data_IF_503998932853
#
_entry.id   IF_503998932853
#
_cell.length_a   1.000
_cell.length_b   1.000
_cell.length_c   1.000
_cell.angle_alpha   90.00
_cell.angle_beta   90.00
_cell.angle_gamma   90.00
#
_symmetry.space_group_name_H-M   'P 1'
#
loop_
_entity.id
_entity.type
_entity.pdbx_description
1 polymer ?
#
# COMPACT_ATOMS: atom_id res chain seq x y z
N UNK A 1 -9.27 98.29 -41.01
CA UNK A 1 -10.49 97.88 -40.29
C UNK A 1 -10.39 96.27 -40.52
N UNK A 2 -9.61 95.98 -40.79
CA UNK A 2 -8.94 94.75 -40.96
C UNK A 2 -7.80 93.98 -39.82
N UNK A 3 -6.75 95.06 -39.38
CA UNK A 3 -6.06 95.28 -38.28
C UNK A 3 -7.00 95.17 -36.82
N UNK A 4 -8.16 96.02 -36.52
CA UNK A 4 -9.36 95.77 -35.47
C UNK A 4 -9.71 94.46 -35.27
N UNK A 5 -10.38 93.35 -36.10
CA UNK A 5 -10.81 92.44 -36.04
C UNK A 5 -9.77 91.17 -35.77
N UNK A 6 -8.55 91.52 -35.83
CA UNK A 6 -7.29 90.57 -35.32
C UNK A 6 -7.29 90.75 -33.75
N UNK A 7 -6.75 91.71 -33.22
CA UNK A 7 -7.33 92.37 -31.80
C UNK A 7 -8.51 91.65 -31.16
N UNK A 8 -9.16 91.78 -32.10
CA UNK A 8 -10.66 91.34 -30.80
C UNK A 8 -10.92 89.31 -30.90
N UNK A 9 -10.05 89.30 -31.90
CA UNK A 9 -10.12 87.54 -31.84
C UNK A 9 -9.22 86.69 -30.99
N UNK A 10 -8.12 87.45 -30.45
CA UNK A 10 -7.07 86.82 -30.28
C UNK A 10 -7.11 87.05 -28.31
N UNK A 11 -8.54 88.17 -27.73
CA UNK A 11 -8.74 88.81 -26.54
C UNK A 11 -10.12 87.74 -26.33
N UNK A 12 -10.89 86.88 -26.76
CA UNK A 12 -11.07 85.96 -26.83
C UNK A 12 -10.96 84.28 -26.04
N UNK A 13 -10.02 84.18 -26.92
CA UNK A 13 -8.86 82.98 -26.43
C UNK A 13 -8.54 82.90 -25.21
N UNK A 14 -7.63 84.18 -24.03
CA UNK A 14 -7.62 84.37 -22.96
C UNK A 14 -8.42 83.97 -21.58
N UNK A 15 -9.82 83.81 -22.09
CA UNK A 15 -11.14 83.68 -20.49
C UNK A 15 -11.71 82.33 -20.87
N UNK A 16 -10.77 80.96 -21.32
CA UNK A 16 -11.21 79.66 -20.91
C UNK A 16 -10.22 78.79 -20.47
N UNK A 17 -9.36 79.29 -19.36
CA UNK A 17 -8.80 78.40 -17.69
C UNK A 17 -9.86 78.41 -16.96
N UNK A 18 -11.09 77.40 -17.04
CA UNK A 18 -11.67 77.19 -16.45
C UNK A 18 -11.15 75.89 -15.97
N UNK A 19 -10.07 75.46 -14.55
CA UNK A 19 -9.70 75.04 -13.17
C UNK A 19 -11.08 74.02 -12.86
N UNK A 20 -10.86 73.22 -13.92
CA UNK A 20 -12.03 71.67 -13.61
C UNK A 20 -11.32 71.12 -12.20
N UNK A 21 -11.10 71.75 -11.11
CA UNK A 21 -11.30 70.78 -9.92
C UNK A 21 -11.71 69.61 -9.98
N UNK A 22 -11.03 68.61 -10.73
CA UNK A 22 -10.95 67.51 -10.40
C UNK A 22 -11.80 67.05 -8.72
N UNK A 23 -12.77 66.58 -8.21
CA UNK A 23 -12.94 66.44 -7.28
C UNK A 23 -12.74 65.12 -7.58
N UNK A 24 -11.51 64.55 -6.49
CA UNK A 24 -11.34 63.20 -7.08
C UNK A 24 -12.53 62.74 -5.70
N UNK A 25 -13.34 61.88 -6.62
CA UNK A 25 -14.45 60.80 -5.80
C UNK A 25 -13.64 60.01 -5.28
N UNK A 26 -13.59 59.81 -3.74
CA UNK A 26 -12.72 59.37 -2.96
C UNK A 26 -13.60 58.06 -3.39
N UNK A 27 -13.25 56.99 -4.25
CA UNK A 27 -13.35 56.18 -3.90
C UNK A 27 -14.31 55.02 -2.61
N UNK A 28 -15.47 55.02 -2.60
CA UNK A 28 -15.88 54.23 -1.12
C UNK A 28 -15.06 53.24 -0.78
N UNK A 29 -14.26 53.49 0.60
CA UNK A 29 -13.71 52.44 0.98
C UNK A 29 -14.15 51.03 0.98
N UNK A 30 -13.80 50.10 0.50
CA UNK A 30 -14.21 48.53 0.54
C UNK A 30 -15.04 48.90 2.03
N UNK A 31 -16.12 48.28 2.11
CA UNK A 31 -17.02 47.92 3.27
C UNK A 31 -16.17 46.81 4.13
N UNK A 32 -14.83 47.47 4.84
CA UNK A 32 -14.52 45.86 5.48
C UNK A 32 -15.21 45.75 6.17
N UNK A 33 -16.01 44.58 6.34
CA UNK A 33 -16.97 43.84 7.28
C UNK A 33 -15.80 43.29 8.76
N UNK A 34 -16.11 44.23 9.68
CA UNK A 34 -14.97 43.72 10.68
C UNK A 34 -14.89 41.75 10.49
N UNK A 35 -13.67 41.17 10.95
CA UNK A 35 -13.96 39.91 10.64
C UNK A 35 -14.81 39.18 12.36
N UNK A 36 -15.47 38.33 11.96
CA UNK A 36 -16.49 37.39 12.58
C UNK A 36 -15.44 37.12 14.06
N UNK A 37 -16.33 36.85 15.22
CA UNK A 37 -14.89 36.24 16.58
C UNK A 37 -13.93 35.14 16.13
N UNK A 38 -15.19 34.40 15.28
CA UNK A 38 -15.05 32.98 15.07
C UNK A 38 -13.51 32.69 13.90
N UNK A 39 -12.95 34.11 13.34
CA UNK A 39 -11.73 34.45 13.05
C UNK A 39 -10.52 34.58 13.43
N UNK A 40 -10.74 35.11 14.73
CA UNK A 40 -9.83 35.59 16.13
C UNK A 40 -9.48 34.32 16.92
N UNK A 41 -10.85 33.76 17.31
CA UNK A 41 -11.00 32.61 18.47
C UNK A 41 -12.05 31.49 17.89
N UNK A 42 -11.42 30.17 18.37
CA UNK A 42 -11.77 29.39 17.75
C UNK A 42 -13.25 29.10 18.50
N UNK A 43 -14.68 28.84 18.18
CA UNK A 43 -15.76 28.40 19.18
C UNK A 43 -15.31 27.11 19.54
N UNK A 44 -15.76 27.50 20.73
CA UNK A 44 -16.22 26.03 21.42
C UNK A 44 -17.61 25.62 21.87
N UNK A 45 -17.44 24.21 21.49
CA UNK A 45 -18.51 23.64 21.26
C UNK A 45 -18.66 22.00 21.96
N UNK A 46 -19.15 22.33 23.11
CA UNK A 46 -19.04 20.51 23.68
C UNK A 46 -19.77 19.63 22.37
N UNK A 47 -21.18 19.96 21.67
CA UNK A 47 -21.71 19.30 20.84
C UNK A 47 -21.32 18.87 19.19
N UNK A 48 -20.45 19.83 19.25
CA UNK A 48 -20.29 20.16 17.52
C UNK A 48 -18.27 20.07 17.15
N UNK A 49 -18.10 19.07 16.30
CA UNK A 49 -16.20 19.33 16.08
C UNK A 49 -16.69 20.48 15.13
N UNK A 50 -15.44 21.14 15.44
CA UNK A 50 -15.65 23.07 14.29
C UNK A 50 -14.48 22.73 13.44
N UNK A 51 -14.59 22.92 12.67
CA UNK A 51 -12.99 22.97 11.02
C UNK A 51 -13.31 24.62 10.65
N UNK A 52 -11.88 25.27 10.80
CA UNK A 52 -11.26 26.49 10.36
C UNK A 52 -10.54 26.46 9.74
N UNK A 53 -10.52 27.05 8.51
CA UNK A 53 -9.68 27.28 6.95
C UNK A 53 -9.55 28.42 6.70
N UNK A 54 -8.28 28.80 5.87
CA UNK A 54 -8.13 30.05 5.36
C UNK A 54 -7.35 29.52 4.35
N UNK A 55 -7.30 30.96 3.39
CA UNK A 55 -6.61 30.34 1.82
C UNK A 55 -5.64 31.99 1.39
N UNK A 56 -5.34 32.37 1.41
CA UNK A 56 -4.45 33.55 0.80
C UNK A 56 -5.29 33.71 -0.92
N UNK A 57 -5.86 34.96 -0.61
CA UNK A 57 -6.45 35.18 -2.41
C UNK A 57 -4.97 35.50 -3.23
N UNK A 58 -3.84 35.67 -3.30
CA UNK A 58 -2.83 35.62 -4.60
C UNK A 58 -2.89 34.50 -5.08
N UNK A 59 -3.55 33.38 -5.00
CA UNK A 59 -3.22 32.29 -5.34
C UNK A 59 -4.18 31.65 -6.41
N UNK A 60 -4.58 32.60 -7.38
CA UNK A 60 -5.60 32.47 -8.44
C UNK A 60 -6.86 31.91 -7.78
N UNK A 61 -8.10 31.71 -8.52
CA UNK A 61 -8.94 31.32 -8.81
C UNK A 61 -9.40 29.52 -7.61
N UNK A 62 -8.58 29.25 -7.07
CA UNK A 62 -8.61 28.06 -6.54
C UNK A 62 -8.74 28.37 -4.76
N UNK A 63 -8.51 29.12 -4.09
CA UNK A 63 -8.79 29.86 -2.91
C UNK A 63 -9.71 29.04 -2.08
N UNK A 64 -10.89 29.56 -2.48
CA UNK A 64 -12.23 28.79 -1.67
C UNK A 64 -11.54 27.84 -1.64
N UNK A 65 -11.69 26.20 -2.58
CA UNK A 65 -11.34 25.19 -2.48
C UNK A 65 -10.30 24.77 -1.27
N UNK A 66 -9.12 25.71 -1.32
CA UNK A 66 -8.13 25.73 -0.51
C UNK A 66 -8.32 25.75 1.15
N UNK A 67 -9.02 26.96 1.30
CA UNK A 67 -9.90 27.17 2.61
C UNK A 67 -10.63 26.32 3.11
N UNK A 68 -11.62 25.79 1.94
CA UNK A 68 -12.52 24.55 2.63
C UNK A 68 -11.20 23.45 2.86
N UNK A 69 -10.64 22.87 1.92
CA UNK A 69 -9.64 21.65 1.99
C UNK A 69 -9.11 22.01 3.85
N UNK A 70 -8.59 22.90 4.15
CA UNK A 70 -7.10 23.46 5.04
C UNK A 70 -8.86 23.23 6.58
N UNK A 71 -10.22 23.83 6.35
CA UNK A 71 -10.83 23.63 7.34
C UNK A 71 -11.46 22.05 7.83
N UNK A 72 -11.67 21.11 6.64
CA UNK A 72 -11.80 19.91 6.56
C UNK A 72 -10.61 18.99 7.27
N UNK A 73 -9.16 19.69 6.99
CA UNK A 73 -8.40 19.23 7.68
C UNK A 73 -8.21 19.55 9.34
N UNK A 74 -8.38 20.83 9.59
CA UNK A 74 -8.76 20.87 11.25
C UNK A 74 -10.08 20.62 11.80
N UNK A 75 -10.62 20.23 10.68
CA UNK A 75 -12.13 19.16 11.36
C UNK A 75 -11.71 18.03 11.68
N UNK A 76 -10.85 17.07 11.03
CA UNK A 76 -10.37 15.59 11.12
C UNK A 76 -9.25 15.86 12.41
N UNK A 77 -8.38 16.76 12.46
CA UNK A 77 -7.96 16.95 13.67
C UNK A 77 -8.10 17.06 14.97
N UNK A 78 -9.11 18.03 15.19
CA UNK A 78 -10.32 17.57 16.33
C UNK A 78 -11.28 16.36 16.32
N UNK A 79 -11.70 15.58 15.81
CA UNK A 79 -12.22 14.39 15.69
C UNK A 79 -11.09 13.54 16.17
N UNK A 80 -10.08 13.38 15.35
CA UNK A 80 -9.17 12.44 16.05
C UNK A 80 -8.60 12.47 17.05
N UNK A 81 -8.09 13.62 17.97
CA UNK A 81 -8.19 14.27 19.56
C UNK A 81 -8.73 13.61 20.20
N UNK A 82 -10.55 13.68 19.71
CA UNK A 82 -11.13 13.28 20.53
C UNK A 82 -11.00 11.35 20.05
N UNK A 83 -10.92 10.48 19.26
CA UNK A 83 -10.77 9.05 19.24
C UNK A 83 -9.76 8.51 20.07
N UNK A 84 -8.51 9.59 20.01
CA UNK A 84 -7.58 8.72 20.39
C UNK A 84 -7.56 8.52 21.59
N UNK A 85 -8.20 9.38 22.90
CA UNK A 85 -8.41 9.30 23.98
C UNK A 85 -9.32 7.85 24.79
N UNK A 86 -10.23 7.40 23.52
CA UNK A 86 -11.02 6.36 24.16
C UNK A 86 -10.53 4.45 23.54
N UNK A 87 -9.48 4.28 23.29
CA UNK A 87 -9.48 2.97 22.26
C UNK A 87 -9.02 2.23 23.18
N UNK A 88 -9.69 1.15 23.49
CA UNK A 88 -10.32 -0.17 23.87
C UNK A 88 -8.48 -1.47 23.56
N UNK A 89 -8.40 -1.58 22.95
CA UNK A 89 -6.55 -2.22 22.35
C UNK A 89 -5.67 -2.24 22.62
N UNK A 90 -5.66 -0.64 23.63
CA UNK A 90 -4.39 -0.43 24.13
C UNK A 90 -3.88 -1.46 25.33
N UNK A 91 -4.85 -2.56 25.49
CA UNK A 91 -4.70 -3.40 26.89
C UNK A 91 -3.67 -4.55 26.49
N UNK A 92 -4.40 -4.71 25.11
CA UNK A 92 -3.81 -6.53 24.29
C UNK A 92 -2.21 -6.73 24.17
N UNK A 93 -1.79 -5.56 23.63
CA UNK A 93 0.06 -6.25 23.18
C UNK A 93 1.30 -4.76 23.32
N UNK A 94 1.33 -4.31 23.94
CA UNK A 94 2.92 -3.36 24.32
C UNK A 94 4.05 -3.99 23.20
N UNK A 95 3.39 -3.74 22.14
CA UNK A 95 4.53 -4.10 20.86
C UNK A 95 3.99 -2.30 20.04
N UNK A 96 5.89 -1.93 20.47
CA UNK A 96 5.63 -0.74 19.16
C UNK A 96 5.37 -1.02 17.98
N UNK A 97 5.82 -2.13 17.48
CA UNK A 97 5.34 -1.84 15.96
C UNK A 97 3.85 -2.04 15.35
N UNK A 98 3.19 -2.53 16.53
CA UNK A 98 1.51 -2.67 16.28
C UNK A 98 1.27 -1.06 16.16
N UNK A 99 1.57 -0.75 17.62
CA UNK A 99 1.39 0.74 17.68
C UNK A 99 1.56 1.71 16.37
N UNK A 100 2.44 1.80 15.42
CA UNK A 100 2.80 2.68 14.23
C UNK A 100 1.78 1.92 13.51
N UNK A 101 1.49 0.94 12.97
CA UNK A 101 0.79 0.32 11.95
C UNK A 101 -0.46 0.74 12.21
N UNK A 102 -1.25 0.73 13.41
CA UNK A 102 -2.56 0.79 13.62
C UNK A 102 -2.56 2.05 13.85
N UNK A 103 -1.27 2.94 14.42
CA UNK A 103 -1.69 4.83 14.36
C UNK A 103 -1.65 5.21 12.80
N UNK A 104 -1.19 4.40 12.00
CA UNK A 104 -1.24 4.65 10.42
C UNK A 104 -2.43 4.40 9.59
N UNK A 105 -3.30 3.61 10.24
CA UNK A 105 -4.63 2.74 10.09
C UNK A 105 -5.66 4.16 10.66
N UNK A 106 -5.72 4.07 11.52
CA UNK A 106 -6.10 5.69 12.01
C UNK A 106 -6.41 6.70 11.47
N UNK A 107 -4.72 7.19 11.02
CA UNK A 107 -4.98 8.05 10.37
C UNK A 107 -5.74 7.96 8.66
N UNK A 108 -5.46 6.73 8.06
CA UNK A 108 -5.93 6.40 7.14
C UNK A 108 -7.45 6.60 6.95
N UNK A 109 -8.01 6.29 8.41
CA UNK A 109 -9.53 5.91 7.99
C UNK A 109 -10.08 7.05 8.63
N UNK A 110 -9.71 8.52 9.01
CA UNK A 110 -9.81 9.48 9.42
C UNK A 110 -9.43 10.46 8.24
N UNK A 111 -9.26 10.14 7.42
CA UNK A 111 -9.05 10.82 5.94
C UNK A 111 -10.07 10.46 5.49
N UNK A 112 -10.25 9.34 5.11
CA UNK A 112 -11.98 9.84 4.15
C UNK A 112 -13.40 9.54 4.60
N UNK A 113 -13.79 11.01 3.78
CA UNK A 113 -15.11 10.98 3.80
C UNK A 113 -15.19 11.27 5.37
N UNK A 114 -15.13 12.43 5.76
CA UNK A 114 -16.14 13.27 6.71
C UNK A 114 -17.03 13.69 6.01
N UNK A 115 -18.28 13.42 6.41
CA UNK A 115 -19.70 13.42 5.85
C UNK A 115 -20.33 14.11 6.63
N UNK A 116 -21.03 14.97 6.39
CA UNK A 116 -22.72 15.81 7.16
C UNK A 116 -22.23 16.95 7.39
N UNK A 117 -20.95 17.05 7.81
CA UNK A 117 -20.57 18.72 7.88
C UNK A 117 -20.96 20.11 7.06
N UNK A 118 -21.55 20.44 7.91
CA UNK A 118 -22.62 21.90 7.17
C UNK A 118 -20.88 23.32 7.24
N UNK A 119 -21.34 24.15 6.25
CA UNK A 119 -20.45 25.54 6.07
C UNK A 119 -21.69 26.23 7.02
N UNK A 120 -21.05 27.07 8.33
CA UNK A 120 -21.98 28.01 9.07
C UNK A 120 -21.53 29.27 8.87
N UNK A 121 -20.28 29.69 7.95
CA UNK A 121 -19.88 31.32 8.07
C UNK A 121 -18.74 31.18 7.09
N UNK A 122 -18.75 32.27 6.14
CA UNK A 122 -17.44 32.28 5.39
C UNK A 122 -17.42 34.06 5.84
N UNK A 123 -16.05 34.45 5.46
CA UNK A 123 -15.29 35.79 5.89
C UNK A 123 -14.55 35.77 4.33
N UNK A 124 -14.51 37.45 3.92
CA UNK A 124 -13.16 37.47 3.22
C UNK A 124 -12.75 38.94 3.42
N UNK A 125 -11.75 38.96 3.26
CA UNK A 125 -11.04 40.47 3.32
C UNK A 125 -10.03 40.44 2.01
N UNK A 126 -8.94 41.51 2.04
CA UNK A 126 -8.26 41.68 0.83
C UNK A 126 -7.33 40.80 0.54
N UNK A 127 -7.01 40.12 1.32
CA UNK A 127 -5.78 38.97 1.18
C UNK A 127 -6.40 37.50 1.43
N UNK A 128 -7.33 37.38 2.43
CA UNK A 128 -7.76 36.10 2.63
C UNK A 128 -9.17 35.46 2.78
N UNK A 129 -9.28 34.77 2.59
CA UNK A 129 -10.74 33.95 2.30
C UNK A 129 -10.46 32.91 3.58
N UNK A 130 -11.64 32.81 5.08
CA UNK A 130 -12.11 32.51 5.68
C UNK A 130 -13.32 31.01 5.35
N UNK A 131 -13.29 29.97 6.11
CA UNK A 131 -14.39 29.60 6.12
C UNK A 131 -14.42 28.30 7.35
N UNK A 132 -15.63 28.63 8.01
CA UNK A 132 -16.33 27.85 8.88
C UNK A 132 -16.81 26.70 9.06
N UNK A 133 -16.73 25.41 9.09
CA UNK A 133 -17.84 24.14 9.26
C UNK A 133 -18.09 23.66 10.65
N UNK A 134 -19.06 23.11 10.38
CA UNK A 134 -19.52 22.37 12.03
C UNK A 134 -20.31 20.67 11.43
N UNK A 135 -19.99 19.72 11.97
CA UNK A 135 -19.95 18.68 12.43
C UNK A 135 -20.88 17.92 13.87
N UNK A 136 -21.95 17.39 13.66
CA UNK A 136 -22.83 17.52 14.94
C UNK A 136 -21.94 16.63 15.39
N UNK A 137 -21.11 15.99 16.64
CA UNK A 137 -20.74 14.95 17.43
C UNK A 137 -21.56 13.42 17.37
N UNK A 138 -22.95 13.50 17.64
CA UNK A 138 -23.75 12.69 17.71
C UNK A 138 -24.23 11.97 16.13
N UNK A 139 -24.05 13.14 15.60
CA UNK A 139 -24.68 12.46 13.69
C UNK A 139 -23.54 11.84 13.51
N UNK A 140 -22.08 12.48 13.74
CA UNK A 140 -20.73 11.71 13.38
C UNK A 140 -20.96 10.19 14.12
N UNK A 141 -20.96 10.36 15.16
CA UNK A 141 -20.80 8.84 15.63
C UNK A 141 -21.87 7.64 15.15
N UNK A 142 -23.40 8.55 14.47
CA UNK A 142 -24.54 7.78 14.37
C UNK A 142 -23.82 7.15 12.86
N UNK A 143 -23.33 8.43 11.86
CA UNK A 143 -22.82 7.49 10.43
C UNK A 143 -21.53 6.94 11.35
N UNK A 144 -20.61 6.84 11.82
CA UNK A 144 -19.40 5.84 11.97
C UNK A 144 -20.15 4.29 12.47
N UNK A 145 -21.22 4.67 13.70
CA UNK A 145 -21.92 3.40 13.98
C UNK A 145 -22.61 2.30 12.94
N UNK A 146 -23.50 3.28 12.04
CA UNK A 146 -23.80 2.52 10.62
C UNK A 146 -22.59 2.43 9.54
N UNK A 147 -21.41 2.77 9.49
CA UNK A 147 -20.89 2.40 8.39
C UNK A 147 -19.89 1.05 9.37
N UNK A 148 -19.51 1.27 10.59
CA UNK A 148 -18.99 0.00 11.16
C UNK A 148 -19.68 -1.26 11.06
N UNK A 149 -20.99 -0.95 11.15
CA UNK A 149 -22.00 -2.26 11.45
C UNK A 149 -22.07 -2.97 9.78
N UNK A 150 -22.07 -1.79 8.89
CA UNK A 150 -22.51 -2.53 7.43
C UNK A 150 -20.84 -2.90 6.74
N UNK A 151 -19.72 -2.16 7.39
CA UNK A 151 -18.40 -3.66 7.45
C UNK A 151 -18.58 -4.86 8.24
N UNK A 152 -19.13 -4.74 9.14
CA UNK A 152 -19.27 -6.03 10.05
C UNK A 152 -20.31 -7.21 9.34
N UNK A 153 -21.35 -6.51 8.98
CA UNK A 153 -22.47 -7.60 8.24
C UNK A 153 -21.45 -7.94 6.77
N UNK A 154 -20.81 -7.14 5.79
CA UNK A 154 -19.92 -7.13 4.71
C UNK A 154 -19.01 -8.28 5.02
N UNK A 155 -18.24 -8.01 6.12
CA UNK A 155 -17.04 -9.05 6.64
C UNK A 155 -18.15 -10.77 7.25
N UNK A 156 -18.83 -10.39 7.56
CA UNK A 156 -19.63 -11.94 7.99
C UNK A 156 -20.33 -12.59 6.70
N UNK A 157 -20.95 -12.15 5.65
CA UNK A 157 -21.11 -12.53 4.38
C UNK A 157 -19.58 -13.48 3.88
N UNK A 158 -18.84 -12.17 3.90
CA UNK A 158 -17.02 -13.15 2.95
C UNK A 158 -16.69 -14.25 3.77
N UNK A 159 -17.19 -14.19 5.20
CA UNK A 159 -16.53 -15.48 6.16
C UNK A 159 -17.65 -16.56 6.05
N UNK A 160 -19.36 -16.19 5.36
CA UNK A 160 -20.32 -17.59 4.82
C UNK A 160 -19.97 -17.97 3.90
N UNK A 161 -19.27 -16.64 3.14
CA UNK A 161 -18.98 -17.87 1.35
C UNK A 161 -17.87 -18.22 1.58
N UNK A 162 -16.62 -18.26 2.05
CA UNK A 162 -15.74 -18.78 2.72
C UNK A 162 -15.70 -20.53 3.17
N UNK A 163 -17.16 -20.49 3.52
CA UNK A 163 -17.49 -21.73 4.28
C UNK A 163 -18.24 -22.64 2.74
N UNK A 164 -19.05 -21.94 2.18
CA UNK A 164 -19.32 -22.76 0.47
C UNK A 164 -18.31 -22.57 0.05
N UNK A 165 -17.22 -22.12 -0.31
CA UNK A 165 -15.65 -22.64 -0.77
C UNK A 165 -15.58 -23.46 -0.84
N UNK A 166 -15.36 -23.95 0.77
CA UNK A 166 -15.06 -24.92 1.47
C UNK A 166 -15.78 -26.50 0.92
N UNK A 167 -17.01 -26.23 0.97
CA UNK A 167 -18.13 -27.29 0.91
C UNK A 167 -17.30 -27.45 -0.99
N UNK A 168 -17.40 -26.32 -1.72
CA UNK A 168 -17.32 -26.78 -3.15
C UNK A 168 -15.66 -27.08 -3.30
N UNK A 169 -15.01 -27.00 -2.21
CA UNK A 169 -13.06 -27.96 -2.07
C UNK A 169 -12.77 -26.74 -3.13
N UNK A 170 -12.75 -25.16 -3.00
CA UNK A 170 -12.20 -24.23 -3.69
C UNK A 170 -11.32 -23.61 -2.42
N UNK A 171 -10.55 -23.78 -1.89
CA UNK A 171 -9.67 -23.69 -0.80
C UNK A 171 -9.12 -22.23 -0.70
N UNK A 172 -8.58 -21.98 -1.74
CA UNK A 172 -7.99 -20.77 -2.11
C UNK A 172 -8.95 -19.91 -2.12
N UNK A 173 -10.12 -19.43 -2.91
CA UNK A 173 -11.03 -18.80 -2.48
C UNK A 173 -11.68 -18.55 -0.78
N UNK A 174 -11.30 -19.73 -0.69
CA UNK A 174 -12.13 -19.70 1.45
C UNK A 174 -10.87 -18.66 1.65
N UNK A 175 -9.70 -19.08 1.61
CA UNK A 175 -8.95 -18.53 2.62
C UNK A 175 -8.76 -17.08 1.84
N UNK A 176 -8.84 -17.03 1.25
CA UNK A 176 -8.62 -15.31 0.42
C UNK A 176 -9.82 -14.28 1.14
N UNK A 177 -11.58 -14.88 0.76
CA UNK A 177 -12.24 -14.31 1.50
C UNK A 177 -12.31 -14.13 2.71
N UNK A 178 -11.55 -14.96 3.90
CA UNK A 178 -11.06 -14.70 4.64
C UNK A 178 -9.89 -13.60 5.23
N UNK A 179 -9.64 -13.70 4.65
CA UNK A 179 -8.30 -12.55 4.47
C UNK A 179 -8.56 -11.24 4.21
N UNK A 180 -9.62 -11.45 3.21
CA UNK A 180 -10.17 -9.95 2.85
C UNK A 180 -11.41 -9.19 3.81
N UNK A 181 -12.03 -10.48 4.55
CA UNK A 181 -13.17 -10.26 5.66
C UNK A 181 -12.43 -9.61 6.67
N UNK A 182 -10.79 -9.87 6.89
CA UNK A 182 -10.69 -9.32 8.31
C UNK A 182 -9.73 -8.01 7.51
N UNK A 183 -9.48 -7.86 6.22
CA UNK A 183 -8.99 -6.41 5.79
C UNK A 183 -9.99 -5.48 6.18
N UNK A 184 -10.99 -5.53 5.67
CA UNK A 184 -12.21 -4.34 5.27
C UNK A 184 -12.46 -3.91 6.90
N UNK A 185 -12.20 -4.64 8.13
CA UNK A 185 -12.50 -4.87 9.58
C UNK A 185 -11.22 -3.72 10.39
N UNK A 186 -10.36 -3.85 9.53
CA UNK A 186 -8.74 -3.42 10.19
C UNK A 186 -8.90 -1.66 10.66
N UNK A 187 -10.48 -1.15 9.80
CA UNK A 187 -10.71 0.22 10.68
C UNK A 187 -10.98 -0.13 11.90
N UNK A 188 -11.33 -0.73 12.44
CA UNK A 188 -12.29 -0.78 13.52
C UNK A 188 -11.91 -1.73 14.47
N UNK A 189 -10.58 -2.27 14.46
CA UNK A 189 -10.02 -3.32 15.57
C UNK A 189 -9.42 -2.64 16.48
N UNK A 190 -9.97 -1.04 16.78
CA UNK A 190 -10.05 -0.88 18.03
C UNK A 190 -11.41 -0.51 19.17
N UNK A 191 -12.12 -1.23 18.04
CA UNK A 191 -13.59 -1.63 19.36
C UNK A 191 -14.01 -2.69 18.86
N UNK A 192 -14.61 -3.18 20.17
CA UNK A 192 -15.01 -4.35 19.85
C UNK A 192 -15.69 -4.67 18.29
N UNK A 193 -15.27 -5.78 17.85
CA UNK A 193 -16.14 -6.46 16.91
C UNK A 193 -16.58 -7.66 16.99
N UNK A 194 -17.75 -7.38 17.08
CA UNK A 194 -18.70 -8.87 17.46
C UNK A 194 -19.41 -9.43 15.87
N UNK A 195 -19.93 -10.36 15.82
CA UNK A 195 -20.51 -11.14 14.43
C UNK A 195 -21.74 -11.76 15.08
N UNK A 196 -22.67 -11.69 13.98
CA UNK A 196 -24.13 -12.86 14.41
C UNK A 196 -23.15 -13.93 13.80
N UNK A 197 -23.37 -14.81 14.82
CA UNK A 197 -22.96 -16.63 14.79
C UNK A 197 -23.73 -17.20 13.65
N UNK A 198 -25.05 -17.08 13.03
CA UNK A 198 -25.74 -17.13 12.02
C UNK A 198 -25.28 -17.03 10.35
N UNK A 199 -24.87 -15.55 10.51
CA UNK A 199 -24.31 -14.81 9.23
C UNK A 199 -23.54 -15.56 8.93
N UNK A 200 -22.13 -16.02 9.89
CA UNK A 200 -20.77 -15.69 10.06
C UNK A 200 -20.78 -17.44 10.43
N UNK A 201 -21.54 -17.89 10.07
CA UNK A 201 -21.39 -19.78 9.88
C UNK A 201 -20.61 -20.17 11.37
N UNK A 202 -20.59 -19.12 12.40
CA UNK A 202 -20.32 -19.98 14.03
C UNK A 202 -19.04 -18.90 14.23
N UNK A 203 -18.72 -18.39 13.56
CA UNK A 203 -17.57 -17.26 13.93
C UNK A 203 -18.23 -15.59 14.66
N UNK A 204 -17.56 -15.94 16.12
CA UNK A 204 -18.46 -14.83 16.94
C UNK A 204 -17.30 -13.24 17.06
N UNK A 205 -16.33 -13.62 16.34
CA UNK A 205 -15.22 -12.09 16.55
C UNK A 205 -14.17 -12.40 16.19
N UNK A 206 -13.31 -10.68 15.49
CA UNK A 206 -12.23 -11.22 15.24
C UNK A 206 -10.98 -12.02 15.35
N UNK A 207 -10.97 -12.58 16.64
CA UNK A 207 -9.87 -13.24 17.11
C UNK A 207 -10.47 -15.51 16.36
N UNK A 208 -11.56 -15.31 16.66
CA UNK A 208 -12.12 -16.62 15.77
C UNK A 208 -11.82 -16.56 14.57
N UNK A 209 -11.76 -15.33 14.01
CA UNK A 209 -11.93 -15.12 12.09
C UNK A 209 -9.75 -15.27 11.78
N UNK A 210 -9.12 -14.84 12.63
CA UNK A 210 -7.77 -14.91 12.76
C UNK A 210 -7.22 -16.41 12.82
N UNK A 211 -7.84 -16.85 14.01
CA UNK A 211 -7.91 -18.29 14.48
C UNK A 211 -8.03 -19.42 13.32
N UNK A 212 -9.00 -19.13 12.74
CA UNK A 212 -9.42 -19.96 11.35
C UNK A 212 -8.70 -19.68 10.26
N UNK A 213 -8.11 -18.42 9.61
CA UNK A 213 -6.78 -18.16 8.77
C UNK A 213 -5.98 -18.59 9.19
N UNK A 214 -5.58 -18.85 10.75
CA UNK A 214 -4.20 -19.71 11.13
C UNK A 214 -4.02 -21.05 10.64
N UNK A 215 -4.86 -21.75 11.28
CA UNK A 215 -5.45 -23.02 10.92
C UNK A 215 -5.00 -23.49 9.64
N UNK A 216 -5.90 -22.60 8.66
CA UNK A 216 -6.05 -23.07 7.43
C UNK A 216 -4.97 -23.04 6.75
N UNK A 217 -3.73 -21.73 6.91
CA UNK A 217 -2.52 -21.44 6.35
C UNK A 217 -1.37 -22.39 7.15
N UNK A 218 -1.69 -23.32 8.68
CA UNK A 218 -0.89 -24.06 9.22
C UNK A 218 -1.24 -25.76 8.65
N UNK A 219 -1.83 -25.65 7.31
CA UNK A 219 -2.34 -26.90 7.07
C UNK A 219 -2.16 -27.28 5.31
N UNK A 220 -1.71 -26.15 5.29
CA UNK A 220 -0.84 -25.88 3.36
C UNK A 220 0.04 -27.03 3.69
N UNK A 221 0.09 -27.75 3.00
CA UNK A 221 1.90 -29.16 2.77
C UNK A 221 1.94 -28.74 1.04
N UNK A 222 2.89 -29.37 0.68
CA UNK A 222 3.97 -29.02 -0.55
C UNK A 222 4.16 -30.23 -0.80
N UNK A 223 3.81 -30.88 -1.70
CA UNK A 223 4.41 -32.26 -2.21
C UNK A 223 5.60 -32.00 -4.08
N UNK A 224 6.24 -32.45 -4.08
CA UNK A 224 6.98 -33.09 -5.27
C UNK A 224 6.07 -33.59 -6.23
N UNK A 225 5.41 -33.31 -7.16
CA UNK A 225 4.51 -34.21 -7.94
C UNK A 225 4.76 -35.08 -9.59
N UNK A 226 6.53 -35.46 -9.13
CA UNK A 226 7.40 -36.40 -9.60
C UNK A 226 8.75 -36.35 -9.17
N UNK A 227 9.55 -36.99 -9.95
CA UNK A 227 10.95 -36.65 -9.49
C UNK A 227 11.32 -35.70 -9.68
N UNK A 228 12.19 -34.67 -8.72
CA UNK A 228 12.57 -33.25 -9.41
C UNK A 228 13.46 -33.69 -9.91
N UNK A 229 13.70 -33.02 -11.01
CA UNK A 229 14.87 -32.75 -11.83
C UNK A 229 16.03 -32.05 -11.14
N UNK A 230 17.61 -32.74 -11.07
CA UNK A 230 18.43 -31.90 -10.55
C UNK A 230 18.74 -31.05 -11.72
N UNK A 231 19.23 -29.56 -10.98
CA UNK A 231 19.60 -28.29 -11.52
C UNK A 231 21.06 -28.78 -11.43
N UNK A 232 21.84 -28.22 -13.16
CA UNK A 232 22.89 -28.28 -13.81
C UNK A 232 24.07 -26.65 -13.45
N UNK A 233 24.17 -26.28 -12.93
CA UNK A 233 25.53 -25.04 -12.67
C UNK A 233 25.60 -24.74 -14.06
N UNK A 234 25.19 -22.80 -14.08
CA UNK A 234 25.51 -22.58 -15.58
C UNK A 234 25.01 -22.98 -16.74
N UNK A 235 23.71 -23.46 -16.61
CA UNK A 235 22.60 -24.25 -17.81
C UNK A 235 22.05 -22.80 -18.05
N UNK A 236 22.02 -22.90 -19.53
CA UNK A 236 20.81 -21.65 -20.16
C UNK A 236 19.75 -21.56 -20.13
N UNK A 237 19.00 -22.61 -19.84
CA UNK A 237 17.44 -23.04 -19.51
C UNK A 237 17.35 -24.00 -18.59
N UNK A 238 16.79 -23.95 -17.59
CA UNK A 238 16.45 -24.69 -16.87
C UNK A 238 14.88 -25.61 -16.95
N UNK A 239 14.78 -27.00 -16.75
CA UNK A 239 13.31 -27.55 -16.52
C UNK A 239 13.11 -27.03 -15.45
N UNK A 240 11.15 -26.38 -15.12
CA UNK A 240 10.22 -26.09 -13.97
C UNK A 240 10.56 -26.92 -12.75
N UNK A 241 10.79 -26.67 -11.78
CA UNK A 241 11.01 -27.81 -10.35
C UNK A 241 9.15 -27.68 -10.22
N UNK A 242 8.47 -28.90 -10.33
CA UNK A 242 6.93 -28.92 -10.22
C UNK A 242 6.45 -29.46 -8.57
N UNK A 243 6.05 -28.49 -8.03
CA UNK A 243 5.10 -29.16 -6.85
C UNK A 243 3.88 -29.21 -7.16
N UNK A 244 3.27 -29.41 -5.95
CA UNK A 244 1.43 -29.74 -6.14
C UNK A 244 1.58 -28.84 -4.18
N UNK A 245 0.43 -27.90 -3.94
CA UNK A 245 0.24 -27.53 -2.92
C UNK A 245 -1.24 -28.01 -2.63
N UNK A 246 -1.42 -28.53 -1.39
CA UNK A 246 -2.83 -28.72 -0.73
C UNK A 246 -3.01 -28.41 0.61
N UNK A 247 -4.25 -29.06 0.80
CA UNK A 247 -4.65 -28.39 2.54
C UNK A 247 -4.77 -29.83 2.67
N UNK A 248 -3.84 -30.30 4.02
CA UNK A 248 -4.01 -31.54 4.68
C UNK A 248 -5.12 -32.65 4.29
N UNK A 249 -5.00 -33.54 3.33
CA UNK A 249 -6.19 -34.32 3.50
C UNK A 249 -7.58 -33.63 2.71
N UNK A 250 -7.62 -32.77 2.13
CA UNK A 250 -8.88 -32.06 1.93
C UNK A 250 -8.82 -31.55 0.83
N UNK A 251 -7.90 -31.25 -0.41
CA UNK A 251 -7.79 -31.18 -1.63
C UNK A 251 -6.58 -29.80 -2.28
N UNK A 252 -7.02 -29.70 -3.41
CA UNK A 252 -6.11 -28.86 -3.71
C UNK A 252 -6.00 -27.60 -3.98
N UNK A 253 -4.93 -26.25 -3.59
CA UNK A 253 -4.95 -25.01 -3.78
C UNK A 253 -5.14 -24.75 -4.69
N UNK A 254 -5.82 -24.17 -5.67
CA UNK A 254 -5.89 -23.87 -7.09
C UNK A 254 -5.49 -21.84 -7.20
N UNK A 255 -5.19 -21.89 -7.97
CA UNK A 255 -4.85 -20.33 -8.45
C UNK A 255 -4.69 -19.53 -7.39
N UNK A 256 -3.45 -19.90 -6.43
CA UNK A 256 -3.23 -20.18 -5.31
C UNK A 256 -1.91 -18.90 -5.15
N UNK A 257 -1.93 -17.57 -5.23
CA UNK A 257 -0.13 -16.61 -4.87
C UNK A 257 0.63 -17.40 -4.42
N UNK A 258 1.61 -17.28 -4.51
CA UNK A 258 2.47 -17.81 -3.62
C UNK A 258 3.96 -17.35 -3.84
N UNK A 259 4.68 -16.54 -2.97
CA UNK A 259 5.95 -15.94 -2.76
C UNK A 259 7.35 -16.88 -2.81
N UNK A 260 8.24 -17.30 -3.67
CA UNK A 260 9.24 -17.86 -3.56
C UNK A 260 10.53 -17.26 -3.11
N UNK A 261 11.40 -17.75 -1.97
CA UNK A 261 12.49 -17.42 -1.81
C UNK A 261 13.72 -18.37 -1.65
N UNK A 262 14.96 -18.44 -2.44
CA UNK A 262 15.67 -18.98 -2.48
C UNK A 262 16.61 -18.72 -0.70
N UNK A 263 17.30 -20.07 0.00
CA UNK A 263 18.03 -19.59 1.07
C UNK A 263 19.22 -19.15 0.58
N UNK A 264 19.57 -20.04 -0.91
CA UNK A 264 20.95 -19.86 -1.47
C UNK A 264 20.84 -18.50 -2.17
N UNK A 265 22.37 -17.84 -2.35
CA UNK A 265 22.01 -16.65 -3.05
C UNK A 265 22.91 -16.35 -4.77
N UNK A 266 23.38 -17.99 -4.35
CA UNK A 266 24.03 -18.32 -5.73
C UNK A 266 23.18 -19.02 -6.87
N UNK A 267 21.46 -18.75 -6.30
CA UNK A 267 20.86 -19.47 -7.10
C UNK A 267 19.41 -18.13 -7.31
N UNK A 268 19.41 -17.58 -8.75
CA UNK A 268 18.57 -16.71 -9.01
C UNK A 268 17.05 -17.74 -9.42
N UNK A 269 15.97 -17.03 -8.91
CA UNK A 269 14.58 -17.90 -9.49
C UNK A 269 13.33 -16.67 -9.40
N UNK A 270 12.21 -17.52 -10.36
CA UNK A 270 11.03 -16.47 -10.03
C UNK A 270 10.60 -16.28 -8.61
N UNK A 271 10.65 -14.99 -8.18
CA UNK A 271 9.87 -14.35 -6.56
C UNK A 271 8.40 -14.43 -6.50
N UNK A 272 7.67 -14.81 -7.32
CA UNK A 272 6.50 -14.95 -7.34
C UNK A 272 6.19 -16.06 -8.52
N UNK A 273 4.58 -16.68 -7.85
CA UNK A 273 4.19 -17.70 -8.61
C UNK A 273 2.57 -17.65 -8.36
N UNK A 274 1.78 -18.74 -9.24
CA UNK A 274 0.73 -19.17 -9.02
C UNK A 274 0.11 -20.62 -9.06
N UNK A 275 -0.83 -21.05 -8.29
CA UNK A 275 -0.84 -22.17 -8.52
C UNK A 275 -1.48 -22.43 -9.77
N UNK A 276 -2.17 -23.76 -10.62
CA UNK A 276 -3.01 -23.91 -11.86
C UNK A 276 -4.00 -24.26 -10.81
N UNK A 277 -5.11 -24.37 -12.28
CA UNK A 277 -6.53 -24.93 -11.11
C UNK A 277 -6.35 -26.40 -11.01
N UNK A 278 -5.15 -27.00 -10.79
CA UNK A 278 -5.23 -28.29 -10.75
C UNK A 278 -4.19 -28.26 -9.29
N UNK A 279 -3.38 -27.40 -8.89
CA UNK A 279 -2.81 -26.77 -7.40
C UNK A 279 -1.45 -26.90 -7.83
N UNK A 280 -0.49 -27.17 -9.03
CA UNK A 280 0.35 -27.19 -9.34
C UNK A 280 1.33 -26.17 -9.34
N UNK A 281 2.62 -26.31 -8.66
CA UNK A 281 2.95 -24.91 -8.24
C UNK A 281 4.80 -24.81 -9.23
N UNK A 282 4.76 -23.96 -9.77
CA UNK A 282 6.21 -24.23 -10.94
C UNK A 282 6.91 -22.85 -10.32
N UNK A 283 8.40 -23.78 -9.52
CA UNK A 283 9.31 -22.73 -9.37
C UNK A 283 10.39 -22.73 -10.61
N UNK A 284 10.69 -21.59 -10.85
CA UNK A 284 11.31 -21.38 -12.43
C UNK A 284 12.81 -21.39 -11.44
N UNK A 285 13.89 -21.56 -12.04
CA UNK A 285 15.59 -21.38 -11.95
C UNK A 285 15.77 -20.21 -13.03
N UNK A 286 16.67 -19.02 -12.80
CA UNK A 286 17.03 -18.53 -13.77
C UNK A 286 18.47 -18.88 -14.29
N UNK A 287 19.09 -18.51 -13.19
CA UNK A 287 20.82 -18.97 -12.82
C UNK A 287 20.81 -19.77 -11.73
N UNK A 288 21.45 -20.86 -11.72
CA UNK A 288 22.12 -21.57 -10.45
C UNK A 288 23.75 -21.61 -10.82
N UNK A 289 24.42 -20.96 -9.90
CA UNK A 289 26.03 -21.33 -9.80
C UNK A 289 26.26 -22.52 -8.90
N UNK A 290 27.43 -23.04 -8.67
CA UNK A 290 28.10 -24.30 -8.07
C UNK A 290 27.99 -24.01 -6.75
N UNK A 291 26.74 -25.17 -5.78
CA UNK A 291 26.38 -24.81 -4.45
C UNK A 291 26.86 -26.12 -3.97
N UNK A 292 25.94 -26.84 -2.93
CA UNK A 292 26.26 -27.92 -2.18
C UNK A 292 25.44 -28.24 -2.92
N UNK A 293 25.34 -30.04 -2.95
CA UNK A 293 24.49 -31.02 -3.14
C UNK A 293 22.83 -31.22 -4.11
N UNK A 294 22.41 -30.11 -3.18
CA UNK A 294 20.98 -29.29 -2.53
C UNK A 294 20.79 -28.23 -2.50
N UNK A 295 19.94 -27.79 -3.00
CA UNK A 295 19.30 -26.10 -2.72
C UNK A 295 17.86 -25.73 -2.20
N UNK A 296 17.60 -25.46 -1.15
CA UNK A 296 16.58 -24.98 -0.32
C UNK A 296 15.75 -24.22 -0.60
N UNK A 297 14.45 -23.76 -1.19
CA UNK A 297 13.64 -22.71 -1.75
C UNK A 297 12.29 -22.90 -0.09
N UNK A 298 12.60 -21.30 0.12
CA UNK A 298 11.09 -21.34 1.13
C UNK A 298 9.84 -20.47 -0.11
N UNK A 299 8.75 -21.46 0.42
CA UNK A 299 7.60 -21.17 -0.20
C UNK A 299 6.86 -20.38 0.67
N UNK A 300 5.90 -19.15 0.83
CA UNK A 300 5.23 -18.66 1.63
C UNK A 300 4.12 -18.57 1.18
N UNK A 301 2.56 -18.30 1.48
CA UNK A 301 1.66 -17.43 0.88
C UNK A 301 1.51 -15.73 0.07
N UNK A 302 1.35 -15.55 -0.47
CA UNK A 302 1.34 -14.29 -0.73
C UNK A 302 0.16 -13.15 -0.50
N UNK A 303 0.68 -13.08 1.05
CA UNK A 303 -1.16 -12.54 1.70
C UNK A 303 -1.48 -10.89 1.18
N UNK A 304 -0.56 -10.42 0.67
CA UNK A 304 -0.01 -8.95 -0.28
C UNK A 304 -1.75 -9.28 -1.35
N UNK A 305 -1.23 -10.02 -2.28
CA UNK A 305 -1.87 -10.74 -3.27
C UNK A 305 -3.52 -10.99 -2.83
N UNK A 306 -3.49 -11.72 -1.91
CA UNK A 306 -4.01 -12.47 -1.15
C UNK A 306 -5.79 -11.49 -0.68
N UNK A 307 -4.79 -10.38 0.32
CA UNK A 307 -5.82 -8.97 0.86
C UNK A 307 -6.39 -7.79 -0.33
N UNK A 308 -5.25 -7.35 -1.01
CA UNK A 308 -5.40 -6.32 -1.98
C UNK A 308 -4.08 -5.69 -1.64
N UNK A 309 -3.90 -4.58 -2.67
CA UNK A 309 -2.85 -3.73 -2.43
C UNK A 309 -3.10 -2.31 -2.23
N UNK A 310 -4.46 -1.66 -1.56
CA UNK A 310 -4.73 -0.88 -1.84
C UNK A 310 -3.99 0.12 0.02
N UNK A 311 -4.19 0.87 0.33
CA UNK A 311 -3.55 1.77 1.25
C UNK A 311 -4.04 0.91 2.48
N UNK A 312 -4.99 0.51 2.84
CA UNK A 312 -5.86 -0.14 3.71
C UNK A 312 -5.21 -1.51 3.74
N UNK A 313 -5.49 -2.07 2.55
CA UNK A 313 -4.52 -3.24 2.21
C UNK A 313 -3.08 -3.70 3.00
N UNK A 314 -2.31 -2.96 2.69
CA UNK A 314 -1.04 -2.70 3.68
C UNK A 314 -0.58 -2.79 4.57
N UNK A 315 -1.62 -1.81 5.46
CA UNK A 315 -1.35 -1.84 6.70
C UNK A 315 -2.35 -2.51 7.52
N UNK A 316 -3.52 -3.35 6.76
CA UNK A 316 -4.10 -4.55 7.79
C UNK A 316 -3.61 -5.88 7.64
N UNK A 317 -2.54 -5.99 6.38
CA UNK A 317 -1.46 -7.04 6.07
C UNK A 317 -0.33 -7.09 7.55
N UNK A 318 -0.09 -5.84 7.87
CA UNK A 318 0.84 -5.84 8.71
C UNK A 318 -0.16 -5.92 10.18
N UNK A 319 -0.96 -5.70 10.04
CA UNK A 319 -1.74 -6.25 11.49
C UNK A 319 -2.10 -7.86 11.39
N UNK A 320 -2.38 -8.03 9.88
CA UNK A 320 -2.48 -9.57 10.23
C UNK A 320 -1.73 -10.42 10.48
N UNK A 321 -0.26 -10.35 10.25
CA UNK A 321 0.60 -11.00 10.40
C UNK A 321 1.21 -10.61 11.88
N UNK A 322 0.94 -10.20 12.81
CA UNK A 322 0.65 -10.38 14.50
C UNK A 322 -0.06 -11.26 15.08
N UNK A 323 -1.12 -10.85 14.34
CA UNK A 323 -2.37 -12.57 14.97
C UNK A 323 -1.83 -14.08 14.03
N UNK A 324 -0.88 -14.03 12.86
CA UNK A 324 -1.08 -15.11 12.19
C UNK A 324 0.43 -15.22 12.35
N UNK A 325 1.01 -16.68 12.20
CA UNK A 325 2.17 -16.97 12.40
C UNK A 325 2.13 -17.85 10.73
N UNK A 326 2.99 -17.15 9.56
CA UNK A 326 3.17 -17.74 8.72
C UNK A 326 4.38 -18.93 8.29
N UNK A 327 3.71 -20.44 8.70
CA UNK A 327 5.18 -21.26 8.56
C UNK A 327 5.97 -21.23 6.86
N UNK A 328 7.23 -21.12 6.75
CA UNK A 328 7.61 -21.26 5.57
C UNK A 328 7.71 -22.62 5.25
N UNK A 329 6.99 -22.80 3.86
CA UNK A 329 7.04 -24.50 3.46
C UNK A 329 8.59 -24.49 2.85
N UNK A 330 9.57 -25.10 3.10
CA UNK A 330 10.82 -25.90 2.60
C UNK A 330 10.39 -26.90 2.06
N UNK A 331 11.51 -26.58 0.58
CA UNK A 331 11.20 -27.37 -0.87
C UNK A 331 13.10 -27.83 -0.82
N UNK A 332 12.86 -28.60 -1.62
CA UNK A 332 14.80 -28.98 -2.17
C UNK A 332 14.80 -29.14 -3.34
N UNK A 333 15.48 -29.21 -3.93
CA UNK A 333 16.07 -29.83 -5.18
C UNK A 333 17.69 -30.20 -5.60
N UNK A 334 17.94 -30.98 -6.12
CA UNK A 334 19.68 -31.40 -6.02
C UNK A 334 19.93 -30.63 -6.75
N UNK A 335 21.54 -30.65 -6.45
CA UNK A 335 22.15 -29.29 -7.70
C UNK A 335 23.13 -30.84 -8.24
N UNK A 336 23.49 -31.15 -9.54
CA UNK A 336 24.50 -31.99 -10.07
C UNK A 336 25.64 -31.57 -10.31
N UNK A 337 26.26 -32.43 -10.33
CA UNK A 337 27.98 -32.05 -10.79
C UNK A 337 27.66 -31.66 -12.18
N UNK A 338 28.74 -30.61 -12.43
CA UNK A 338 29.09 -30.37 -14.33
C UNK A 338 30.32 -31.05 -14.32
N UNK A 339 31.30 -31.29 -15.42
CA UNK A 339 32.39 -31.48 -16.15
C UNK A 339 32.82 -30.47 -16.85
N UNK A 340 33.59 -29.31 -16.27
CA UNK A 340 34.30 -28.38 -17.46
C UNK A 340 35.49 -28.42 -17.91
N UNK A 341 35.48 -28.29 -19.38
CA UNK A 341 36.42 -28.40 -19.86
C UNK A 341 37.58 -26.78 -20.20
N UNK A 342 38.05 -26.30 -19.92
CA UNK A 342 39.02 -25.02 -19.99
C UNK A 342 40.01 -25.54 -20.56
N UNK A 343 40.31 -24.51 -22.18
CA UNK A 343 40.87 -24.71 -23.14
C UNK A 343 41.67 -23.29 -23.52
N UNK A 344 42.27 -22.56 -22.88
CA UNK A 344 43.17 -21.20 -23.33
C UNK A 344 44.24 -21.30 -24.06
N UNK A 345 44.67 -19.93 -24.86
CA UNK A 345 45.69 -20.02 -25.19
C UNK A 345 45.82 -18.19 -25.54
N UNK A 346 46.93 -17.77 -24.41
CA UNK A 346 47.34 -16.55 -24.00
C UNK A 346 48.77 -16.02 -24.86
N UNK A 347 48.39 -15.54 -25.71
CA UNK A 347 49.02 -14.54 -25.80
C UNK A 347 49.85 -12.95 -25.88
N UNK A 348 50.84 -13.00 -25.64
CA UNK A 348 52.03 -11.70 -25.51
C UNK A 348 51.99 -10.98 -26.93
N UNK A 349 51.95 -10.00 -27.10
CA UNK A 349 52.34 -9.21 -28.67
C UNK A 349 52.15 -10.30 -29.75
N UNK A 350 51.39 -10.77 -29.71
CA UNK A 350 50.52 -11.75 -30.81
C UNK A 350 51.58 -13.07 -30.92
N UNK A 351 52.22 -13.73 -29.91
CA UNK A 351 53.24 -14.54 -29.86
C UNK A 351 51.87 -15.35 -28.38
N UNK A 352 52.69 -16.87 -28.48
CA UNK A 352 51.66 -17.79 -27.87
C UNK A 352 52.65 -17.08 -26.52
N UNK A 353 52.43 -16.86 -25.24
CA UNK A 353 53.20 -17.25 -23.96
C UNK A 353 52.82 -18.27 -23.36
N UNK A 354 53.81 -18.96 -22.78
CA UNK A 354 54.01 -20.43 -22.11
C UNK A 354 53.03 -20.08 -20.15
N UNK A 355 52.43 -18.79 -20.20
CA UNK A 355 51.80 -18.42 -19.17
C UNK A 355 50.18 -19.10 -19.35
N UNK A 356 50.09 -19.59 -18.05
CA UNK A 356 48.72 -20.14 -17.88
C UNK A 356 48.05 -19.34 -16.98
N UNK A 357 48.22 -18.20 -16.79
CA UNK A 357 47.34 -17.15 -15.40
C UNK A 357 46.15 -16.79 -15.80
N UNK A 358 45.39 -16.50 -16.94
CA UNK A 358 44.12 -16.61 -16.97
C UNK A 358 43.93 -17.91 -16.95
N UNK A 359 44.06 -19.05 -17.46
CA UNK A 359 43.52 -20.61 -17.37
C UNK A 359 43.70 -20.55 -15.37
N UNK A 360 44.24 -20.27 -14.86
CA UNK A 360 44.12 -20.59 -13.22
C UNK A 360 42.95 -19.65 -12.59
N UNK A 361 42.64 -18.16 -13.06
CA UNK A 361 42.21 -17.71 -12.95
C UNK A 361 40.57 -17.91 -13.23
N UNK A 362 40.52 -18.68 -13.83
CA UNK A 362 38.88 -18.69 -14.58
C UNK A 362 39.01 -20.47 -14.05
N UNK A 363 39.82 -21.31 -13.45
CA UNK A 363 39.96 -22.74 -12.76
C UNK A 363 39.33 -22.54 -11.36
N UNK A 364 39.86 -21.34 -10.69
CA UNK A 364 39.73 -20.79 -9.63
C UNK A 364 38.48 -20.20 -9.49
N UNK A 365 38.07 -19.56 -10.71
CA UNK A 365 36.68 -19.16 -10.66
C UNK A 365 35.24 -20.29 -10.73
N UNK A 366 35.28 -20.78 -11.61
CA UNK A 366 34.90 -22.38 -11.68
C UNK A 366 35.04 -23.44 -10.30
N UNK A 367 36.43 -23.35 -9.50
CA UNK A 367 36.10 -23.95 -8.48
C UNK A 367 35.15 -23.99 -7.51
N UNK A 368 34.41 -25.00 -7.07
CA UNK A 368 33.48 -25.26 -5.94
C UNK A 368 33.52 -27.05 -6.00
N UNK A 369 32.65 -27.11 -4.93
CA UNK A 369 32.37 -28.67 -4.41
C UNK A 369 30.99 -29.63 -6.09
N UNK A 370 30.72 -28.60 -6.59
CA UNK A 370 29.59 -29.76 -8.36
C UNK A 370 30.55 -29.51 -9.09
N UNK A 371 31.39 -28.85 -9.35
CA UNK A 371 32.48 -28.25 -10.53
C UNK A 371 33.85 -29.12 -10.40
N UNK A 372 33.55 -30.56 -11.65
CA UNK A 372 34.70 -31.31 -11.64
C UNK A 372 35.58 -30.45 -13.55
N UNK A 373 36.68 -30.78 -13.15
CA UNK A 373 37.88 -29.88 -14.30
C UNK A 373 37.68 -30.83 -14.88
N UNK A 374 37.83 -31.20 -16.30
CA UNK A 374 38.32 -32.16 -16.90
C UNK A 374 39.43 -31.44 -18.19
N UNK A 375 39.97 -32.80 -18.69
CA UNK A 375 41.48 -32.19 -19.36
C UNK A 375 40.99 -32.73 -20.78
N UNK A 376 39.45 -33.11 -20.97
CA UNK A 376 39.14 -33.92 -22.72
C UNK A 376 37.90 -32.66 -22.77
N UNK A 377 37.66 -32.28 -24.00
CA UNK A 377 36.99 -31.69 -24.28
C UNK A 377 35.33 -32.87 -24.19
N UNK A 378 35.24 -34.05 -25.01
CA UNK A 378 34.37 -34.49 -24.70
C UNK A 378 34.05 -35.38 -23.72
N UNK A 379 34.71 -35.33 -22.34
CA UNK A 379 34.23 -35.50 -21.09
C UNK A 379 33.57 -34.05 -20.72
N UNK A 380 32.99 -32.67 -21.09
CA UNK A 380 32.60 -31.65 -20.83
C UNK A 380 31.04 -31.75 -21.21
N UNK A 381 30.52 -31.30 -19.99
CA UNK A 381 28.88 -31.20 -20.09
C UNK A 381 28.38 -29.76 -21.17
#
# INVERSE_FOLDING_TARGET
>A
MKQLLYITILFTFLASCKSRQETTAQQPLPDIKPAPPWVTGRPNSGFKYVGIGFAEKNKGNGYQMEAKKNALYDLASEIKVDISSNSVLYTVQNNNNFNENFNSLIKLSSNDNIEGYTLVDSYENDKQYWVYYQLDKQEYANQKARKKQQTITKAANLIAASFNDEKSQDFSSSLKKRIQAFGILTPYLNEEIVFDPQQSGGINNVFDLTSLIQRQLQSIVVAPQKEIPSLKPYQAVYAPLNYKLELSSKGFLKNFPMLIKSEDEKITINEKTTTNNTGDLQVKANSVEPVNQYVSFALNPDIETLMGTDSVGKAGIALLRQFIQTSSLKVQANVSNINVYINSVEKNLGKESGSNSIENMIQQKFSGPEVRLTDKLSEAD
#
